data_IF_424553547510
#
_entry.id   IF_424553547510
#
_cell.length_a   1.000
_cell.length_b   1.000
_cell.length_c   1.000
_cell.angle_alpha   90.00
_cell.angle_beta   90.00
_cell.angle_gamma   90.00
#
_symmetry.space_group_name_H-M   'P 1'
#
loop_
_entity.id
_entity.type
_entity.pdbx_description
1 polymer ?
#
# COMPACT_ATOMS: atom_id res chain seq x y z
N UNK A 1 -1.55 18.30 -11.29
CA UNK A 1 0.51 18.11 -11.13
C UNK A 1 0.23 17.73 -9.95
N UNK A 2 1.02 16.37 -9.98
CA UNK A 2 1.64 15.77 -8.67
C UNK A 2 2.82 16.49 -8.16
N UNK A 3 2.42 16.94 -6.84
CA UNK A 3 3.82 17.53 -6.05
C UNK A 3 4.95 16.99 -5.93
N UNK A 4 6.11 17.53 -5.82
CA UNK A 4 6.98 16.54 -5.43
C UNK A 4 7.14 15.29 -4.13
N UNK A 5 6.50 16.16 -3.30
CA UNK A 5 6.21 15.23 -1.91
C UNK A 5 4.95 13.86 -1.90
N UNK A 6 4.54 13.61 -3.30
CA UNK A 6 3.24 13.33 -3.79
C UNK A 6 4.15 11.56 -4.33
N UNK A 7 5.46 12.34 -5.40
CA UNK A 7 6.67 11.57 -6.15
C UNK A 7 6.76 10.52 -5.34
N UNK A 8 7.51 11.29 -4.16
CA UNK A 8 8.21 10.79 -3.14
C UNK A 8 7.86 9.74 -2.45
N UNK A 9 6.59 10.23 -1.71
CA UNK A 9 5.39 8.63 -0.97
C UNK A 9 5.35 7.47 -2.04
N UNK A 10 4.97 7.73 -3.43
CA UNK A 10 4.77 7.10 -4.76
C UNK A 10 5.97 6.39 -4.09
N UNK A 11 7.48 6.66 -4.77
CA UNK A 11 8.38 5.92 -4.83
C UNK A 11 8.92 4.87 -3.57
N UNK A 12 8.88 5.75 -2.49
CA UNK A 12 9.11 4.98 -1.04
C UNK A 12 7.97 3.74 -0.93
N UNK A 13 6.63 4.36 -1.09
CA UNK A 13 5.74 2.98 -1.09
C UNK A 13 6.13 1.79 -2.22
N UNK A 14 6.60 2.23 -3.61
CA UNK A 14 7.10 1.16 -4.60
C UNK A 14 8.63 0.78 -4.09
N UNK A 15 9.42 0.40 -3.36
CA UNK A 15 10.69 0.07 -3.04
C UNK A 15 10.09 -0.65 -1.68
N UNK A 16 9.22 0.21 -0.38
CA UNK A 16 8.71 -0.96 0.56
C UNK A 16 7.72 -2.02 -0.05
N UNK A 17 6.98 -2.05 -0.72
CA UNK A 17 6.05 -3.31 -1.11
C UNK A 17 7.35 -4.28 -1.65
N UNK A 18 8.30 -3.75 -2.51
CA UNK A 18 9.05 -4.54 -3.29
C UNK A 18 10.15 -5.51 -2.35
N UNK A 19 10.14 -4.67 -0.91
CA UNK A 19 11.05 -5.61 0.32
C UNK A 19 10.35 -6.67 0.62
N UNK A 20 9.30 -6.79 0.60
CA UNK A 20 7.99 -7.36 1.70
C UNK A 20 7.55 -9.05 0.91
N UNK A 21 7.49 -9.90 1.79
CA UNK A 21 7.32 -11.22 1.54
C UNK A 21 5.69 -11.18 1.71
N UNK A 22 5.09 -12.25 1.22
CA UNK A 22 3.66 -12.65 1.21
C UNK A 22 2.80 -12.77 3.26
N UNK A 23 4.06 -13.42 3.46
CA UNK A 23 3.54 -13.48 4.99
C UNK A 23 3.88 -11.79 5.67
N UNK A 24 4.09 -11.03 5.21
CA UNK A 24 4.44 -9.19 5.72
C UNK A 24 3.25 -9.06 5.66
N UNK A 25 2.92 -9.05 3.99
CA UNK A 25 0.98 -8.79 3.64
C UNK A 25 0.39 -9.34 4.82
N UNK A 26 0.05 -10.25 5.19
CA UNK A 26 -1.02 -10.74 5.94
C UNK A 26 -0.97 -10.35 7.34
N UNK A 27 0.16 -9.66 8.15
CA UNK A 27 0.56 -9.23 9.02
C UNK A 27 -0.04 -8.01 9.17
N UNK A 28 -0.45 -7.48 8.15
CA UNK A 28 -0.78 -5.99 8.21
C UNK A 28 -1.85 -5.71 7.25
N UNK A 29 -2.58 -6.85 7.27
CA UNK A 29 -3.86 -6.83 6.60
C UNK A 29 -4.96 -6.08 7.41
N UNK A 30 -6.08 -5.74 7.20
CA UNK A 30 -7.15 -5.32 8.32
C UNK A 30 -8.41 -5.34 7.25
N UNK A 31 -9.62 -5.75 7.56
CA UNK A 31 -10.75 -5.52 6.56
C UNK A 31 -10.05 -6.49 4.99
N UNK A 32 -9.31 -7.61 4.89
CA UNK A 32 -9.26 -7.77 3.43
C UNK A 32 -8.11 -6.84 2.76
N UNK A 33 -8.33 -5.65 3.33
CA UNK A 33 -7.16 -4.75 2.66
C UNK A 33 -5.65 -4.26 3.43
N UNK A 34 -4.52 -3.51 2.98
CA UNK A 34 -3.50 -3.54 3.47
C UNK A 34 -3.87 -2.34 4.40
N UNK A 35 -3.38 -2.34 5.69
CA UNK A 35 -3.75 -1.29 7.02
C UNK A 35 -3.00 -0.21 6.47
N UNK A 36 -3.53 0.78 6.69
CA UNK A 36 -3.14 2.56 5.44
C UNK A 36 -2.76 2.71 6.56
N UNK A 37 -2.90 2.94 8.11
CA UNK A 37 -1.52 3.00 9.34
C UNK A 37 -0.89 2.62 9.12
N UNK A 38 -0.21 1.14 9.03
CA UNK A 38 0.87 0.68 9.16
C UNK A 38 1.58 0.86 7.78
N UNK A 39 0.98 0.69 6.67
CA UNK A 39 1.33 0.94 5.52
C UNK A 39 2.37 2.44 5.65
N UNK A 40 1.29 3.57 6.15
CA UNK A 40 2.29 5.07 6.14
C UNK A 40 2.88 5.16 7.15
N UNK A 41 2.71 4.13 8.36
CA UNK A 41 4.68 4.19 9.41
C UNK A 41 5.18 3.48 8.74
N UNK A 42 5.51 2.54 7.76
CA UNK A 42 6.61 1.92 6.86
C UNK A 42 6.99 2.54 5.94
N UNK A 43 6.72 3.31 5.32
CA UNK A 43 6.96 4.31 4.33
C UNK A 43 7.48 5.41 4.84
N UNK A 44 6.97 5.91 6.06
CA UNK A 44 7.09 7.30 6.64
C UNK A 44 6.62 8.66 5.89
N UNK A 45 5.40 8.22 5.82
CA UNK A 45 4.17 9.10 5.11
C UNK A 45 3.30 9.57 5.97
N UNK A 46 2.44 10.86 6.41
CA UNK A 46 1.31 11.02 6.75
C UNK A 46 -0.31 9.98 5.89
N UNK A 47 -0.90 9.27 6.86
CA UNK A 47 -1.67 8.64 6.38
C UNK A 47 -2.92 8.97 5.45
N UNK A 48 -3.12 10.60 5.64
CA UNK A 48 -3.43 11.37 4.00
C UNK A 48 -2.74 11.46 3.19
N UNK A 49 -1.61 10.88 2.96
CA UNK A 49 -0.76 10.63 1.48
C UNK A 49 -1.71 9.83 0.65
N UNK A 50 -1.64 8.33 1.41
CA UNK A 50 -2.53 7.28 1.04
C UNK A 50 -3.77 7.38 -0.03
N UNK A 51 -4.67 8.54 0.92
CA UNK A 51 -5.81 8.90 0.50
C UNK A 51 -6.12 10.23 -0.73
N UNK A 52 -5.08 11.48 -0.72
CA UNK A 52 -4.93 12.09 -1.51
C UNK A 52 -4.38 12.05 -2.73
N UNK A 53 -3.07 11.28 -2.79
CA UNK A 53 -2.36 10.51 -3.69
C UNK A 53 -3.08 10.04 -4.88
N UNK A 54 -3.20 10.21 -5.87
CA UNK A 54 -4.08 9.17 -6.57
C UNK A 54 -3.35 8.31 -7.22
N UNK A 55 -2.15 8.62 -7.64
CA UNK A 55 -1.13 7.49 -7.73
C UNK A 55 -1.01 6.75 -7.27
N UNK A 56 -0.65 7.03 -5.55
CA UNK A 56 -0.67 6.34 -4.51
C UNK A 56 -1.49 4.75 -4.55
N UNK A 57 -2.78 5.28 -4.23
CA UNK A 57 -3.68 5.05 -3.89
C UNK A 57 -4.08 4.07 -5.11
N UNK A 58 -3.67 3.95 -6.74
CA UNK A 58 -4.36 3.16 -7.51
C UNK A 58 -3.14 1.74 -7.38
N UNK A 59 -1.50 2.79 -6.93
CA UNK A 59 -0.68 1.53 -6.64
C UNK A 59 -1.03 1.09 -5.73
N UNK A 60 -1.44 1.16 -4.71
CA UNK A 60 -1.64 0.08 -3.05
C UNK A 60 -2.72 -0.50 -4.01
N UNK A 61 -4.04 -0.28 -4.63
CA UNK A 61 -4.91 -0.38 -4.82
C UNK A 61 -4.78 -2.34 -6.03
N UNK A 62 -3.58 -1.64 -7.13
CA UNK A 62 -3.29 -2.97 -7.86
C UNK A 62 -1.91 -3.76 -7.28
N UNK A 63 -1.40 -3.20 -5.70
CA UNK A 63 -0.61 -4.26 -4.79
C UNK A 63 -1.55 -5.27 -4.33
N UNK A 64 -2.85 -4.52 -3.85
CA UNK A 64 -3.58 -5.33 -3.32
C UNK A 64 -4.39 -6.62 -3.40
N UNK A 65 -4.80 -6.28 -4.78
CA UNK A 65 -5.40 -7.06 -6.31
C UNK A 65 -4.72 -8.09 -6.62
N UNK A 66 -2.90 -7.68 -6.88
CA UNK A 66 -1.86 -8.92 -6.91
C UNK A 66 -2.00 -9.72 -5.86
N UNK A 67 -1.82 -9.48 -4.41
CA UNK A 67 -1.89 -10.21 -3.40
C UNK A 67 -3.46 -11.29 -2.96
N UNK A 68 -4.12 -10.64 -3.95
CA UNK A 68 -5.38 -11.31 -3.68
C UNK A 68 -5.18 -12.69 -4.77
N UNK A 69 -4.61 -12.21 -5.82
CA UNK A 69 -4.66 -13.14 -6.94
C UNK A 69 -3.53 -14.62 -6.89
N UNK A 70 -2.94 -14.14 -5.79
CA UNK A 70 -2.25 -15.25 -5.02
C UNK A 70 -3.02 -15.67 -4.29
N UNK A 71 -3.75 -15.53 -3.87
CA UNK A 71 -4.69 -16.03 -2.64
C UNK A 71 -3.65 -15.16 -1.10
N UNK A 72 -3.01 -14.38 -0.73
CA UNK A 72 -2.56 -13.93 0.00
C UNK A 72 -3.64 -12.76 0.89
N UNK A 73 -3.87 -12.32 0.08
CA UNK A 73 -5.09 -11.40 1.02
C UNK A 73 -6.48 -12.11 0.31
N UNK A 74 -7.40 -12.11 1.30
CA UNK A 74 -8.65 -12.18 1.58
C UNK A 74 -9.55 -11.35 0.94
N UNK A 75 -10.72 -11.51 -0.08
CA UNK A 75 -11.47 -10.61 -0.80
C UNK A 75 -12.65 -10.71 0.12
N UNK A 76 -13.21 -9.67 0.61
CA UNK A 76 -14.06 -9.30 1.33
C UNK A 76 -15.43 -9.63 0.36
N UNK A 77 -16.08 -10.49 1.14
CA UNK A 77 -17.71 -10.34 0.52
C UNK A 77 -18.56 -9.64 1.06
#
# INVERSE_FOLDING_TARGET
MATEKALQNLNAFQIWAATQLDKDFTQITFRGQLNRGEVAKAIGCGKSALTQTHALKETSKSLEDKQREKGVLYRQL
#
